data_IF_132272296521
#
_entry.id   IF_132272296521
#
_cell.length_a   1.000
_cell.length_b   1.000
_cell.length_c   1.000
_cell.angle_alpha   90.00
_cell.angle_beta   90.00
_cell.angle_gamma   90.00
#
_symmetry.space_group_name_H-M   'P 1'
#
loop_
_entity.id
_entity.type
_entity.pdbx_description
1 polymer ?
#
# COMPACT_ATOMS: atom_id res chain seq x y z
N UNK A 1 -1.81 -17.11 4.30
CA UNK A 1 -0.97 -16.55 3.08
C UNK A 1 -1.68 -15.31 3.08
N UNK A 2 -0.87 -14.59 2.80
CA UNK A 2 -0.56 -13.01 2.70
C UNK A 2 -0.38 -11.94 3.92
N UNK A 3 0.22 -12.53 4.50
CA UNK A 3 0.87 -11.92 6.01
C UNK A 3 2.50 -10.98 5.35
N UNK A 4 2.53 -10.75 4.41
CA UNK A 4 3.88 -10.31 3.58
C UNK A 4 3.16 -9.16 2.48
N UNK A 5 4.26 -7.87 2.57
CA UNK A 5 3.58 -6.94 1.16
C UNK A 5 3.77 -7.25 0.25
N UNK A 6 3.35 -7.69 -0.97
CA UNK A 6 3.61 -7.83 -2.42
C UNK A 6 4.45 -7.11 -2.17
N UNK A 7 4.11 -5.93 -2.32
CA UNK A 7 5.88 -5.17 -3.00
C UNK A 7 5.50 -3.65 -2.25
N UNK A 8 6.62 -3.72 -1.83
CA UNK A 8 6.97 -2.24 -0.57
C UNK A 8 8.11 -1.50 -1.99
N UNK A 9 7.98 0.14 -1.79
CA UNK A 9 8.88 0.99 -2.61
C UNK A 9 8.60 2.35 -1.43
N UNK A 10 10.37 2.70 -0.95
CA UNK A 10 10.47 3.79 0.09
C UNK A 10 11.43 4.44 -0.94
N UNK A 11 10.66 6.19 -1.40
CA UNK A 11 11.50 6.55 -2.64
C UNK A 11 10.85 7.99 -2.13
N UNK A 12 11.84 9.25 -1.70
CA UNK A 12 11.86 10.56 -2.30
C UNK A 12 11.09 10.73 -3.35
N UNK A 13 9.51 11.32 -2.82
CA UNK A 13 8.76 11.76 -3.58
C UNK A 13 9.29 12.85 -4.66
N UNK A 14 9.02 13.14 -6.04
CA UNK A 14 9.31 14.12 -6.98
C UNK A 14 9.12 15.25 -6.55
N UNK A 15 8.00 15.13 -6.52
CA UNK A 15 6.76 16.93 -6.05
C UNK A 15 6.79 17.21 -4.74
N UNK A 16 6.82 18.61 -4.40
CA UNK A 16 5.90 18.84 -2.90
C UNK A 16 4.81 18.78 -2.76
N UNK A 17 4.24 17.92 -1.76
CA UNK A 17 2.82 18.04 -1.59
C UNK A 17 2.40 19.32 -0.44
N UNK A 18 1.32 19.80 -0.80
CA UNK A 18 0.83 20.87 0.12
C UNK A 18 0.30 19.99 1.07
N UNK A 19 -0.12 19.20 1.61
CA UNK A 19 -1.00 18.19 2.57
C UNK A 19 -0.21 16.67 2.52
N UNK A 20 -0.69 16.31 3.83
CA UNK A 20 -0.71 15.17 4.09
C UNK A 20 -1.13 13.86 3.35
N UNK A 21 -2.68 14.50 3.14
CA UNK A 21 -3.92 13.53 2.26
C UNK A 21 -3.25 14.07 0.92
N UNK A 22 -2.82 14.72 0.25
CA UNK A 22 -2.22 15.02 -1.06
C UNK A 22 -1.02 13.94 -1.14
N UNK A 23 -0.25 13.86 -0.07
CA UNK A 23 1.34 12.97 -0.15
C UNK A 23 0.64 11.26 0.01
N UNK A 24 -0.59 11.14 0.71
CA UNK A 24 -1.37 9.80 0.53
C UNK A 24 -2.04 9.57 -0.39
N UNK A 25 -2.43 10.41 -1.29
CA UNK A 25 -3.18 10.11 -2.69
C UNK A 25 -1.94 9.65 -4.10
N UNK A 26 -0.80 10.74 -3.57
CA UNK A 26 0.07 9.89 -4.21
C UNK A 26 0.41 9.20 -4.14
N UNK A 27 0.97 8.92 -2.99
CA UNK A 27 1.60 7.18 -2.70
C UNK A 27 0.60 6.11 -3.19
N UNK A 28 -0.96 6.30 -2.90
CA UNK A 28 -1.84 5.39 -3.34
C UNK A 28 -2.21 5.05 -4.97
N UNK A 29 -1.48 6.71 -5.78
CA UNK A 29 -1.53 6.06 -7.10
C UNK A 29 -0.20 5.53 -7.93
N UNK A 30 0.72 5.50 -6.91
CA UNK A 30 2.22 4.85 -7.38
C UNK A 30 1.99 3.62 -6.67
N UNK A 31 1.70 2.95 -5.86
CA UNK A 31 0.98 1.81 -5.53
C UNK A 31 0.01 0.83 -6.13
N UNK A 32 -0.89 1.57 -6.51
CA UNK A 32 -1.81 1.52 -7.40
C UNK A 32 -0.87 1.63 -9.41
N UNK A 33 -0.21 1.78 -9.63
CA UNK A 33 0.72 1.75 -11.18
C UNK A 33 1.31 0.75 -11.01
N UNK A 34 1.68 0.30 -9.86
CA UNK A 34 2.70 -0.79 -9.65
C UNK A 34 2.12 -2.31 -9.70
N UNK A 35 0.89 -2.17 -9.29
CA UNK A 35 -0.37 -3.04 -9.53
C UNK A 35 -0.71 -3.62 -11.18
N UNK A 36 -0.84 -2.11 -11.68
CA UNK A 36 -1.18 -2.64 -13.46
C UNK A 36 -0.09 -2.84 -13.90
N UNK A 37 1.27 -2.55 -13.73
CA UNK A 37 1.82 -3.58 -14.35
C UNK A 37 2.35 -4.67 -14.28
N UNK A 38 2.25 -5.01 -12.40
CA UNK A 38 2.09 -6.52 -12.19
C UNK A 38 1.02 -7.51 -13.08
N UNK A 39 0.01 -6.59 -13.21
CA UNK A 39 -1.22 -7.24 -14.14
C UNK A 39 -0.85 -7.75 -15.46
N UNK A 40 -0.38 -6.49 -16.07
CA UNK A 40 0.31 -6.67 -17.55
C UNK A 40 1.13 -7.17 -17.63
N UNK A 41 2.08 -7.99 -16.57
CA UNK A 41 3.13 -9.01 -16.98
C UNK A 41 2.45 -10.00 -16.59
N UNK A 42 1.54 -10.12 -15.62
CA UNK A 42 0.76 -11.50 -15.52
C UNK A 42 -0.11 -12.19 -17.00
N UNK A 43 -0.88 -10.97 -17.53
CA UNK A 43 -1.22 -11.20 -18.77
C UNK A 43 -0.38 -11.43 -20.21
N UNK A 44 0.80 -10.93 -20.17
CA UNK A 44 1.73 -11.23 -21.14
C UNK A 44 2.07 -12.65 -20.71
N UNK A 45 2.30 -13.36 -19.35
CA UNK A 45 3.02 -14.57 -19.02
C UNK A 45 1.93 -15.61 -18.81
N UNK A 46 0.62 -15.31 -19.47
CA UNK A 46 -0.83 -16.28 -19.62
C UNK A 46 -1.34 -16.86 -17.66
N UNK A 47 -0.48 -15.82 -17.10
CA UNK A 47 -0.96 -15.95 -15.61
C UNK A 47 -2.44 -15.96 -15.11
N UNK A 48 -3.68 -15.95 -15.94
CA UNK A 48 -4.65 -15.51 -15.76
C UNK A 48 -5.12 -13.70 -15.23
N UNK A 49 -6.50 -13.54 -15.63
CA UNK A 49 -6.60 -12.00 -15.54
C UNK A 49 -6.03 -11.46 -14.14
N UNK A 50 -5.28 -10.61 -13.54
CA UNK A 50 -4.90 -9.70 -12.18
C UNK A 50 -6.11 -8.68 -13.26
N UNK A 51 -6.78 -7.62 -12.10
CA UNK A 51 -7.84 -6.81 -12.39
C UNK A 51 -7.07 -5.62 -11.30
N UNK A 52 -6.74 -4.33 -12.69
CA UNK A 52 -6.08 -2.75 -11.72
C UNK A 52 -5.81 -1.78 -13.37
N UNK A 53 -6.13 -0.52 -12.72
CA UNK A 53 -6.00 0.67 -13.59
C UNK A 53 -5.59 2.18 -13.34
N UNK A 54 -4.82 2.50 -11.90
CA UNK A 54 -5.07 3.57 -11.55
C UNK A 54 -3.94 4.76 -12.00
N UNK A 55 -4.83 5.71 -12.19
CA UNK A 55 -4.48 7.46 -12.07
C UNK A 55 -5.66 7.97 -10.84
N UNK A 56 -5.23 9.03 -10.47
CA UNK A 56 -5.77 10.34 -9.41
C UNK A 56 -7.21 10.26 -10.11
N UNK A 57 -7.75 11.32 -11.21
CA UNK A 57 -8.96 11.38 -11.34
C UNK A 57 -9.45 10.04 -12.30
N UNK A 58 -9.06 8.86 -12.63
CA UNK A 58 -9.22 7.90 -12.58
C UNK A 58 -10.02 6.63 -11.51
N UNK A 59 -9.04 6.84 -10.03
CA UNK A 59 -9.40 6.79 -8.97
C UNK A 59 -10.97 7.06 -8.77
N UNK A 60 -11.33 8.25 -9.16
CA UNK A 60 -12.74 8.55 -8.96
C UNK A 60 -13.56 8.28 -9.52
N UNK A 61 -13.03 8.10 -11.11
CA UNK A 61 -13.97 7.21 -11.77
C UNK A 61 -14.14 6.08 -11.65
N UNK A 62 -13.20 5.13 -10.96
CA UNK A 62 -13.00 3.78 -10.66
C UNK A 62 -14.38 3.78 -9.54
N UNK A 63 -14.27 4.93 -8.63
CA UNK A 63 -15.12 4.66 -7.45
C UNK A 63 -16.67 4.89 -7.85
N UNK A 64 -16.84 5.25 -9.18
CA UNK A 64 -17.98 5.84 -10.24
C UNK A 64 -18.39 4.55 -10.38
N UNK A 65 -17.70 3.63 -11.29
CA UNK A 65 -17.58 2.21 -11.81
C UNK A 65 -17.85 1.43 -10.73
N UNK A 66 -17.77 1.31 -9.56
CA UNK A 66 -17.80 0.53 -8.79
C UNK A 66 -17.28 -0.70 -8.44
N UNK A 67 -16.21 -0.13 -9.27
CA UNK A 67 -14.83 -1.43 -9.59
C UNK A 67 -13.70 -1.20 -8.27
N UNK A 68 -13.75 -0.47 -7.20
CA UNK A 68 -12.88 0.32 -6.31
C UNK A 68 -13.50 0.93 -5.46
N UNK A 69 -13.56 -0.08 -4.14
CA UNK A 69 -14.60 1.09 -3.00
C UNK A 69 -13.59 1.76 -2.04
N UNK A 70 -13.76 2.51 -1.71
CA UNK A 70 -13.05 3.67 -0.50
C UNK A 70 -13.33 3.42 0.70
N UNK A 71 -12.97 2.28 1.60
CA UNK A 71 -13.09 2.76 3.07
C UNK A 71 -12.22 3.47 4.47
N UNK A 72 -12.79 3.99 4.78
CA UNK A 72 -11.71 4.86 6.11
C UNK A 72 -11.06 3.61 7.03
N UNK A 73 -9.97 3.49 7.51
CA UNK A 73 -9.28 2.17 7.86
C UNK A 73 -8.75 2.89 8.77
N UNK A 74 -8.96 2.40 10.44
CA UNK A 74 -8.28 3.01 11.79
C UNK A 74 -6.71 3.03 11.31
N UNK A 75 -5.86 4.33 11.96
CA UNK A 75 -4.50 4.36 11.69
C UNK A 75 -3.96 3.49 12.56
N UNK A 76 -4.35 2.56 13.64
CA UNK A 76 -3.93 1.39 14.64
C UNK A 76 -3.81 0.17 13.55
N UNK A 77 -4.56 0.14 12.64
CA UNK A 77 -4.76 -1.02 11.75
C UNK A 77 -4.32 -1.07 10.47
N UNK A 78 -3.50 0.74 9.96
CA UNK A 78 -3.33 0.94 8.97
C UNK A 78 -1.74 0.28 8.41
N UNK A 79 -1.83 -1.28 8.17
CA UNK A 79 -0.10 -1.50 7.94
C UNK A 79 1.06 -0.74 7.35
N UNK A 80 -0.06 0.04 6.34
CA UNK A 80 0.79 0.78 5.05
C UNK A 80 1.52 1.66 5.86
N UNK A 81 1.42 2.48 7.51
CA UNK A 81 1.51 3.23 7.72
C UNK A 81 3.14 2.82 8.33
N UNK A 82 3.35 1.53 8.99
CA UNK A 82 4.46 1.14 9.24
C UNK A 82 5.61 1.29 8.15
N UNK A 83 5.34 1.57 7.04
CA UNK A 83 6.46 1.73 5.78
C UNK A 83 6.68 2.59 5.19
N UNK A 84 5.05 4.06 5.70
CA UNK A 84 4.89 4.69 5.03
C UNK A 84 5.25 6.39 5.75
N UNK A 85 4.95 5.77 6.79
CA UNK A 85 5.21 7.09 7.73
C UNK A 85 6.57 7.02 9.25
N UNK A 86 6.94 8.40 9.65
CA UNK A 86 7.76 8.26 10.37
C UNK A 86 7.10 7.97 11.74
N UNK A 87 7.40 6.70 12.41
CA UNK A 87 6.47 5.96 13.58
C UNK A 87 7.19 5.79 14.92
N UNK A 88 6.51 6.36 15.76
CA UNK A 88 7.19 5.57 16.96
C UNK A 88 7.68 4.25 17.42
N UNK A 89 8.59 3.80 17.89
CA UNK A 89 9.28 2.56 18.11
C UNK A 89 8.21 1.62 18.41
N UNK A 90 7.68 1.83 19.38
CA UNK A 90 6.36 0.91 20.20
C UNK A 90 5.71 0.41 18.71
N UNK A 91 4.94 1.85 17.58
CA UNK A 91 4.09 1.68 16.87
C UNK A 91 4.39 0.97 15.72
N UNK A 92 5.63 1.58 15.49
CA UNK A 92 6.36 0.69 14.09
C UNK A 92 6.51 -0.91 14.29
N UNK A 93 6.66 -1.37 15.72
CA UNK A 93 6.96 -2.66 16.18
C UNK A 93 5.78 -3.42 16.17
N UNK A 94 4.12 -3.02 16.75
CA UNK A 94 3.20 -3.55 16.53
C UNK A 94 2.82 -3.50 15.15
N UNK A 95 2.86 -2.62 14.42
CA UNK A 95 2.59 -2.37 12.78
C UNK A 95 2.86 -3.27 12.25
N UNK A 96 4.70 -3.67 12.28
CA UNK A 96 5.49 -5.02 11.88
C UNK A 96 5.38 -5.87 12.00
N UNK A 97 4.58 -6.53 13.54
CA UNK A 97 4.13 -7.31 13.59
C UNK A 97 3.17 -8.12 12.90
N UNK A 98 1.89 -7.53 12.34
CA UNK A 98 0.63 -7.44 12.01
C UNK A 98 1.26 -7.81 10.29
N UNK A 99 1.91 -6.79 9.80
CA UNK A 99 2.20 -6.83 8.80
C UNK A 99 3.04 -8.05 8.19
N UNK A 100 3.74 -8.67 9.57
CA UNK A 100 4.33 -10.58 9.05
C UNK A 100 5.42 -9.72 8.42
N UNK A 101 6.66 -8.37 9.61
CA UNK A 101 8.47 -8.53 9.22
C UNK A 101 8.80 -8.65 9.98
N UNK A 102 8.74 -9.10 10.99
CA UNK A 102 9.40 -9.97 12.29
C UNK A 102 9.45 -11.09 12.04
N UNK A 103 10.44 -11.85 12.60
CA UNK A 103 10.29 -12.99 12.85
C UNK A 103 9.87 -13.76 14.38
N UNK A 104 9.63 -14.76 14.96
CA UNK A 104 9.30 -15.20 15.78
C UNK A 104 9.99 -15.24 17.11
N UNK A 105 11.18 -15.21 16.97
CA UNK A 105 12.39 -14.73 17.98
C UNK A 105 12.56 -13.38 18.63
N UNK A 106 11.88 -12.57 17.87
CA UNK A 106 12.38 -11.00 18.20
C UNK A 106 10.78 -10.33 18.69
N UNK A 107 9.61 -11.31 18.99
CA UNK A 107 8.64 -10.93 19.54
C UNK A 107 8.66 -11.42 20.89
N UNK A 108 9.78 -12.11 21.81
CA UNK A 108 9.92 -12.91 23.08
C UNK A 108 10.92 -12.05 23.58
N UNK A 109 11.83 -11.12 22.88
CA UNK A 109 12.21 -9.89 23.90
C UNK A 109 11.46 -8.70 24.31
N UNK A 110 10.44 -9.10 25.31
CA UNK A 110 9.93 -7.90 25.54
C UNK A 110 10.72 -7.51 27.33
#
# INVERSE_FOLDING_TARGET
MGQAPINWRSARQSTITLSTAESELAASVEGALALLSAEALGSELNLGKMRSRIKAGWIYERLQAEDLELEHWPGDLQLADALTKPLSSMRLRSLARMIGLMPLEEILDE
#
